data_IF_255910361402
#
_entry.id   IF_255910361402
#
_cell.length_a   1.000
_cell.length_b   1.000
_cell.length_c   1.000
_cell.angle_alpha   90.00
_cell.angle_beta   90.00
_cell.angle_gamma   90.00
#
_symmetry.space_group_name_H-M   'P 1'
#
loop_
_entity.id
_entity.type
_entity.pdbx_description
1 polymer ?
#
# COMPACT_ATOMS: atom_id res chain seq x y z
N UNK A 1 -41.82 -24.60 6.05
CA UNK A 1 -41.58 -23.80 5.42
C UNK A 1 -40.59 -23.55 5.11
N UNK A 2 -39.85 -24.01 4.07
CA UNK A 2 -37.97 -23.84 4.15
C UNK A 2 -37.95 -22.56 3.72
N UNK A 3 -37.10 -21.45 4.22
CA UNK A 3 -37.09 -20.22 4.30
C UNK A 3 -35.87 -19.67 2.53
N UNK A 4 -36.54 -19.27 1.83
CA UNK A 4 -36.05 -18.71 0.41
C UNK A 4 -35.04 -18.17 0.63
N UNK A 5 -33.48 -18.27 0.10
CA UNK A 5 -32.89 -17.73 -0.21
C UNK A 5 -32.68 -16.01 0.20
N UNK A 6 -33.78 -15.41 -0.47
CA UNK A 6 -33.79 -13.98 -0.59
C UNK A 6 -34.95 -13.38 1.07
N UNK A 7 -35.87 -14.80 1.56
CA UNK A 7 -35.91 -14.27 2.90
C UNK A 7 -35.28 -14.00 3.69
N UNK A 8 -34.20 -14.75 3.90
CA UNK A 8 -33.07 -14.77 4.73
C UNK A 8 -32.27 -13.57 4.33
N UNK A 9 -31.91 -13.25 3.37
CA UNK A 9 -31.43 -12.21 2.97
C UNK A 9 -31.78 -10.92 3.53
N UNK A 10 -33.01 -10.52 3.19
CA UNK A 10 -33.74 -10.13 3.95
C UNK A 10 -33.43 -9.62 5.58
N UNK A 11 -33.34 -10.71 6.61
CA UNK A 11 -33.25 -11.00 7.54
C UNK A 11 -31.57 -10.76 7.94
N UNK A 12 -30.46 -10.74 6.80
CA UNK A 12 -29.32 -10.41 7.14
C UNK A 12 -29.13 -8.39 7.26
N UNK A 13 -30.27 -8.07 6.13
CA UNK A 13 -29.93 -6.90 6.15
C UNK A 13 -30.77 -5.98 7.44
N UNK A 14 -31.75 -6.58 7.91
CA UNK A 14 -32.25 -6.08 9.06
C UNK A 14 -31.81 -6.32 10.53
N UNK A 15 -30.51 -7.30 10.39
CA UNK A 15 -29.70 -7.67 11.47
C UNK A 15 -28.15 -6.50 11.50
N UNK A 16 -28.23 -6.16 10.33
CA UNK A 16 -26.73 -5.34 9.86
C UNK A 16 -27.31 -3.75 10.59
N UNK A 17 -28.49 -3.33 9.95
CA UNK A 17 -29.76 -2.30 10.58
C UNK A 17 -29.77 -1.75 12.29
N UNK A 18 -30.11 -3.10 12.56
CA UNK A 18 -29.93 -3.13 14.26
C UNK A 18 -28.67 -3.04 14.99
N UNK A 19 -27.27 -3.34 13.83
CA UNK A 19 -26.26 -3.45 14.39
C UNK A 19 -25.83 -4.67 15.17
N UNK A 20 -26.22 -5.75 14.74
CA UNK A 20 -26.06 -7.07 15.23
C UNK A 20 -25.01 -7.62 14.39
N UNK A 21 -23.87 -7.85 14.12
CA UNK A 21 -22.94 -8.01 13.27
C UNK A 21 -22.69 -9.75 13.34
N UNK A 22 -23.39 -9.96 14.37
CA UNK A 22 -22.82 -11.61 14.59
C UNK A 22 -23.96 -12.29 13.82
N UNK A 23 -25.08 -11.88 14.28
CA UNK A 23 -26.53 -12.45 13.78
C UNK A 23 -26.45 -12.35 12.18
N UNK A 24 -26.28 -11.18 11.86
CA UNK A 24 -25.75 -10.90 10.33
C UNK A 24 -25.26 -11.80 9.55
N UNK A 25 -23.80 -11.97 10.71
CA UNK A 25 -22.85 -12.61 9.93
C UNK A 25 -23.03 -14.51 9.73
N UNK A 26 -23.86 -14.92 10.74
CA UNK A 26 -24.48 -16.15 10.48
C UNK A 26 -25.47 -16.44 10.25
N UNK A 27 -26.32 -15.73 9.66
CA UNK A 27 -27.29 -15.50 9.05
C UNK A 27 -27.23 -15.32 6.89
N UNK A 28 -25.64 -14.66 6.55
CA UNK A 28 -25.20 -14.79 5.79
C UNK A 28 -24.62 -15.59 5.33
N UNK A 29 -23.83 -16.41 6.12
CA UNK A 29 -24.09 -17.83 6.04
C UNK A 29 -24.52 -19.03 5.82
N UNK A 30 -25.88 -18.68 6.52
CA UNK A 30 -27.33 -19.41 6.13
C UNK A 30 -27.51 -19.24 4.92
N UNK A 31 -27.60 -18.07 3.83
CA UNK A 31 -27.76 -17.62 2.71
C UNK A 31 -26.98 -18.45 1.40
N UNK A 32 -25.98 -18.44 1.95
CA UNK A 32 -24.96 -19.14 1.02
C UNK A 32 -24.99 -20.50 0.89
N UNK A 33 -25.19 -21.44 1.89
CA UNK A 33 -25.24 -22.61 1.91
C UNK A 33 -26.84 -22.67 1.28
N UNK A 34 -28.02 -22.21 1.55
CA UNK A 34 -28.53 -22.14 0.52
C UNK A 34 -28.55 -22.02 -0.61
N UNK A 35 -27.85 -20.59 -1.30
CA UNK A 35 -27.22 -20.56 -2.82
C UNK A 35 -25.83 -19.72 -2.86
N UNK A 36 -25.33 -20.76 -3.01
CA UNK A 36 -23.59 -20.46 -3.35
C UNK A 36 -23.28 -19.23 -4.06
N UNK A 37 -24.54 -18.79 -4.97
CA UNK A 37 -24.51 -18.19 -5.85
C UNK A 37 -24.18 -16.44 -5.74
N UNK A 38 -25.13 -16.53 -4.65
CA UNK A 38 -25.23 -15.49 -3.84
C UNK A 38 -24.43 -14.15 -3.50
N UNK A 39 -23.82 -13.14 -4.59
CA UNK A 39 -23.18 -12.60 -4.67
C UNK A 39 -22.85 -11.55 -3.11
N UNK A 40 -24.33 -11.14 -3.30
CA UNK A 40 -24.25 -9.98 -1.54
C UNK A 40 -24.22 -10.32 -0.95
N UNK A 41 -24.63 -11.79 -0.40
CA UNK A 41 -24.05 -12.00 1.07
C UNK A 41 -22.79 -12.82 1.23
N UNK A 42 -21.93 -13.61 -0.18
CA UNK A 42 -20.85 -13.33 0.03
C UNK A 42 -20.27 -11.59 0.50
N UNK A 43 -20.89 -10.35 -0.24
CA UNK A 43 -20.01 -9.34 -0.01
C UNK A 43 -20.02 -9.30 1.72
N UNK A 44 -21.21 -9.38 2.28
CA UNK A 44 -21.92 -9.25 3.37
C UNK A 44 -20.58 -9.80 4.47
N UNK A 45 -20.55 -11.48 4.01
CA UNK A 45 -19.65 -12.21 4.74
C UNK A 45 -18.40 -11.69 4.95
N UNK A 46 -17.39 -11.17 3.61
CA UNK A 46 -16.27 -10.34 3.78
C UNK A 46 -16.03 -8.74 4.94
N UNK A 47 -17.15 -8.56 4.51
CA UNK A 47 -17.12 -6.82 4.80
C UNK A 47 -17.49 -7.56 6.94
N UNK A 48 -18.28 -8.32 6.86
CA UNK A 48 -18.70 -8.36 8.54
C UNK A 48 -17.65 -9.16 8.98
N UNK A 49 -16.79 -9.83 8.68
CA UNK A 49 -15.37 -10.57 9.41
C UNK A 49 -14.24 -9.61 9.77
N UNK A 50 -14.56 -8.33 8.75
CA UNK A 50 -13.58 -7.50 9.02
C UNK A 50 -14.25 -6.28 10.37
N UNK A 51 -13.37 -6.25 10.96
CA UNK A 51 -13.42 -4.95 12.00
C UNK A 51 -14.29 -4.19 11.54
N UNK A 52 -15.47 -3.27 12.43
CA UNK A 52 -16.04 -2.01 11.39
C UNK A 52 -15.22 -1.01 11.66
N UNK A 53 -15.77 -0.19 10.18
CA UNK A 53 -14.96 1.37 10.24
C UNK A 53 -15.50 1.96 11.45
N UNK A 54 -14.64 2.11 12.50
CA UNK A 54 -15.18 3.00 13.91
C UNK A 54 -14.82 4.66 13.44
N UNK A 55 -15.40 5.65 14.38
CA UNK A 55 -14.85 7.07 13.93
C UNK A 55 -13.58 7.24 14.81
N UNK A 56 -12.84 6.49 15.30
CA UNK A 56 -11.71 6.38 16.08
C UNK A 56 -10.74 5.83 15.19
N UNK A 57 -9.90 5.37 16.86
CA UNK A 57 -8.39 4.41 15.57
C UNK A 57 -9.16 3.07 15.12
N UNK A 58 -8.80 3.02 13.42
CA UNK A 58 -9.35 1.98 13.09
C UNK A 58 -8.93 0.58 13.78
N UNK A 59 -9.63 0.05 14.08
CA UNK A 59 -8.98 -1.47 14.56
C UNK A 59 -9.05 -2.38 13.29
N UNK A 60 -8.18 -2.75 13.01
CA UNK A 60 -7.19 -3.31 12.28
C UNK A 60 -7.45 -4.96 12.25
N UNK A 61 -7.73 -5.87 11.12
CA UNK A 61 -7.97 -7.16 11.13
C UNK A 61 -6.54 -7.83 11.12
N UNK A 62 -6.81 -8.80 12.08
CA UNK A 62 -6.13 -10.01 12.23
C UNK A 62 -6.04 -10.93 11.04
N UNK A 63 -5.05 -11.85 10.80
CA UNK A 63 -4.93 -12.69 9.77
C UNK A 63 -5.82 -13.98 9.03
N UNK A 64 -6.75 -14.11 10.66
CA UNK A 64 -7.96 -15.46 9.98
C UNK A 64 -9.03 -14.15 9.79
N UNK A 65 -9.05 -12.90 9.89
CA UNK A 65 -10.41 -12.23 9.92
C UNK A 65 -10.25 -11.39 8.17
N UNK A 66 -8.47 -11.26 7.78
CA UNK A 66 -8.22 -10.85 6.46
C UNK A 66 -8.45 -12.14 4.96
N UNK A 67 -8.12 -13.70 5.64
CA UNK A 67 -8.22 -14.64 5.26
C UNK A 67 -9.61 -15.42 5.22
N UNK A 68 -10.40 -15.09 5.65
CA UNK A 68 -12.02 -15.44 5.43
C UNK A 68 -12.46 -14.10 4.66
N UNK A 69 -11.98 -12.82 4.85
CA UNK A 69 -12.30 -11.51 4.14
C UNK A 69 -12.43 -11.86 2.26
N UNK A 70 -11.17 -12.54 2.54
CA UNK A 70 -10.49 -12.70 1.37
C UNK A 70 -10.87 -13.57 0.55
N UNK A 71 -11.23 -15.20 1.21
CA UNK A 71 -12.07 -16.12 0.43
C UNK A 71 -13.86 -15.78 -0.22
N UNK A 72 -14.25 -15.16 0.61
CA UNK A 72 -15.59 -14.75 0.76
C UNK A 72 -15.61 -13.60 -0.75
N UNK A 73 -14.61 -13.05 -0.66
CA UNK A 73 -14.02 -12.22 -2.08
C UNK A 73 -14.20 -12.27 -3.00
N UNK A 74 -13.38 -13.47 -3.21
CA UNK A 74 -13.06 -14.85 -4.06
C UNK A 74 -14.58 -15.17 -5.05
N UNK A 75 -15.38 -15.37 -3.96
CA UNK A 75 -16.89 -15.97 -4.24
C UNK A 75 -17.53 -14.67 -4.87
N UNK A 76 -17.32 -13.29 -4.24
CA UNK A 76 -18.08 -12.39 -5.08
C UNK A 76 -17.91 -12.04 -6.52
N UNK A 77 -16.82 -11.86 -6.74
CA UNK A 77 -16.19 -11.41 -8.38
C UNK A 77 -16.30 -12.54 -9.00
N UNK A 78 -16.12 -14.34 -8.43
CA UNK A 78 -16.66 -15.06 -9.57
C UNK A 78 -18.12 -15.21 -9.87
N UNK A 79 -19.20 -14.79 -8.93
CA UNK A 79 -20.69 -14.89 -9.26
C UNK A 79 -21.35 -13.31 -9.76
N UNK A 80 -20.69 -12.58 -9.24
CA UNK A 80 -20.62 -11.08 -9.59
C UNK A 80 -19.14 -10.09 -10.34
N UNK A 81 -18.80 -10.66 -11.30
CA UNK A 81 -17.68 -9.88 -11.87
C UNK A 81 -17.69 -8.50 -12.06
N UNK A 82 -18.82 -8.02 -12.52
CA UNK A 82 -19.14 -6.36 -12.60
C UNK A 82 -19.26 -5.61 -11.06
N UNK A 83 -18.89 -6.41 -9.99
CA UNK A 83 -18.86 -5.73 -8.88
C UNK A 83 -17.41 -5.17 -7.88
N UNK A 84 -17.57 -3.82 -8.78
CA UNK A 84 -16.38 -2.87 -8.49
C UNK A 84 -15.75 -3.04 -6.94
N UNK A 85 -16.89 -2.95 -6.23
CA UNK A 85 -16.41 -3.04 -4.32
C UNK A 85 -15.94 -4.19 -4.14
N UNK A 86 -16.11 -5.66 -4.75
CA UNK A 86 -15.48 -7.00 -4.26
C UNK A 86 -13.79 -7.09 -4.95
N UNK A 87 -13.54 -6.53 -6.26
CA UNK A 87 -12.32 -6.04 -6.86
C UNK A 87 -11.34 -5.44 -5.73
N UNK A 88 -12.15 -4.04 -5.69
CA UNK A 88 -11.61 -2.81 -4.39
C UNK A 88 -10.81 -3.76 -3.82
N UNK A 89 -11.91 -4.36 -2.94
CA UNK A 89 -12.06 -4.44 -1.21
C UNK A 89 -10.66 -6.30 -1.43
N UNK A 90 -10.66 -6.79 -2.41
CA UNK A 90 -10.04 -7.77 -2.57
C UNK A 90 -8.20 -7.57 -2.87
N UNK A 91 -8.48 -6.03 -3.78
CA UNK A 91 -7.08 -5.73 -4.11
C UNK A 91 -6.46 -5.18 -2.76
N UNK A 92 -7.16 -4.19 -2.03
CA UNK A 92 -6.68 -3.66 -0.76
C UNK A 92 -6.10 -5.15 0.20
N UNK A 93 -7.33 -6.06 0.70
CA UNK A 93 -6.33 -7.21 1.55
C UNK A 93 -5.38 -8.14 0.92
N UNK A 94 -5.14 -7.68 -0.31
CA UNK A 94 -4.01 -8.24 -1.10
C UNK A 94 -2.26 -7.92 -0.63
N UNK A 95 -2.89 -6.62 -1.15
CA UNK A 95 -1.59 -5.32 -1.04
C UNK A 95 -1.28 -4.90 0.31
N UNK A 96 -2.23 -4.38 0.83
CA UNK A 96 -1.97 -3.55 2.29
C UNK A 96 -1.88 -4.44 3.73
N UNK A 97 -3.02 -5.65 3.55
CA UNK A 97 -3.27 -6.52 4.78
C UNK A 97 -2.24 -7.79 4.61
N UNK A 98 -2.53 -8.60 3.77
CA UNK A 98 -1.17 -9.66 3.52
C UNK A 98 -0.14 -9.59 2.51
N UNK A 99 0.05 -8.72 2.34
CA UNK A 99 1.37 -8.28 1.33
C UNK A 99 1.63 -9.72 0.25
N UNK A 100 0.74 -10.17 -0.52
CA UNK A 100 0.62 -11.36 -1.35
C UNK A 100 0.77 -10.24 -2.66
N UNK A 101 1.93 -9.91 -3.24
CA UNK A 101 1.83 -9.09 -3.97
C UNK A 101 2.07 -9.67 -5.87
N UNK A 102 2.36 -10.86 -5.78
CA UNK A 102 2.15 -11.59 -7.10
C UNK A 102 0.45 -11.91 -7.10
N UNK A 103 -0.06 -11.94 -6.42
CA UNK A 103 -1.36 -12.62 -6.48
C UNK A 103 -2.21 -11.92 -6.30
N UNK A 104 -1.66 -10.39 -6.19
CA UNK A 104 -2.47 -9.01 -6.28
C UNK A 104 -2.27 -8.80 -7.85
N UNK A 105 -1.22 -8.68 -8.46
CA UNK A 105 -0.80 -8.91 -9.85
C UNK A 105 -1.92 -9.39 -10.48
N UNK A 106 -1.73 -10.86 -10.38
CA UNK A 106 -3.21 -11.74 -10.96
C UNK A 106 -4.09 -11.14 -10.55
N UNK A 107 -4.90 -10.64 -9.44
CA UNK A 107 -6.19 -10.07 -8.77
C UNK A 107 -6.50 -9.17 -9.12
N UNK A 108 -5.61 -8.27 -10.18
CA UNK A 108 -5.89 -6.91 -10.95
C UNK A 108 -5.85 -7.24 -12.15
N UNK A 109 -5.12 -8.46 -12.29
CA UNK A 109 -5.02 -9.04 -14.77
C UNK A 109 -6.41 -9.34 -14.52
N UNK A 110 -7.12 -10.36 -13.49
CA UNK A 110 -8.08 -11.08 -13.91
C UNK A 110 -9.37 -9.69 -13.52
N UNK A 111 -9.28 -9.00 -13.04
CA UNK A 111 -10.05 -7.58 -12.90
C UNK A 111 -10.32 -7.02 -14.29
N UNK A 112 -9.05 -6.64 -15.19
CA UNK A 112 -8.98 -6.09 -16.39
C UNK A 112 -9.14 -7.09 -17.22
N UNK A 113 -9.07 -8.45 -17.40
CA UNK A 113 -10.11 -9.10 -18.50
C UNK A 113 -11.42 -9.01 -18.21
N UNK A 114 -11.94 -8.26 -17.25
CA UNK A 114 -13.53 -8.37 -17.41
C UNK A 114 -13.85 -6.67 -17.79
N UNK A 115 -12.90 -6.16 -17.31
CA UNK A 115 -12.94 -4.66 -17.87
C UNK A 115 -11.95 -4.28 -18.36
N UNK A 116 -11.41 -4.43 -19.25
CA UNK A 116 -10.23 -4.22 -20.20
C UNK A 116 -9.60 -2.44 -20.47
N UNK A 117 -10.30 -1.38 -20.01
CA UNK A 117 -10.21 -0.26 -20.06
C UNK A 117 -10.75 0.74 -18.75
N UNK A 118 -10.50 -0.23 -18.07
CA UNK A 118 -10.39 0.31 -16.22
C UNK A 118 -9.21 1.29 -16.19
N UNK A 119 -8.97 2.02 -15.35
CA UNK A 119 -7.74 3.12 -15.16
C UNK A 119 -7.00 2.28 -13.67
N UNK A 120 -8.49 1.96 -12.73
CA UNK A 120 -7.80 1.64 -11.68
C UNK A 120 -7.35 0.40 -11.61
N UNK A 121 -6.94 -0.89 -11.96
CA UNK A 121 -6.24 -1.86 -12.13
C UNK A 121 -4.74 -1.65 -12.32
N UNK A 122 -4.28 -0.69 -13.58
CA UNK A 122 -3.22 -0.57 -14.29
C UNK A 122 -2.33 0.21 -12.85
N UNK A 123 -3.07 0.98 -12.40
CA UNK A 123 -2.56 2.43 -11.42
C UNK A 123 -2.15 1.43 -10.20
N UNK A 124 -3.00 0.15 -9.93
CA UNK A 124 -2.60 -0.30 -8.69
C UNK A 124 -1.32 -1.61 -9.01
N UNK A 125 -1.37 -1.94 -10.35
CA UNK A 125 -0.18 -2.68 -10.71
C UNK A 125 0.86 -2.14 -11.04
N UNK A 126 1.26 -0.86 -11.38
CA UNK A 126 1.99 -0.19 -11.05
C UNK A 126 3.21 0.06 -10.09
N UNK A 127 1.89 0.60 -9.21
CA UNK A 127 2.26 0.62 -7.36
C UNK A 127 2.81 -0.80 -7.22
N UNK A 128 2.19 -1.40 -7.31
CA UNK A 128 3.12 -3.15 -6.73
C UNK A 128 4.39 -3.30 -7.46
N UNK A 129 4.31 -2.98 -8.88
CA UNK A 129 5.95 -3.11 -9.36
C UNK A 129 6.88 -2.28 -9.29
N UNK A 130 6.39 -1.00 -8.76
CA UNK A 130 7.63 0.45 -8.22
C UNK A 130 8.02 -0.73 -6.55
N UNK A 131 6.78 -0.70 -6.15
CA UNK A 131 7.81 -1.43 -4.31
C UNK A 131 8.33 -2.70 -5.00
N UNK A 132 8.36 -3.20 -5.71
CA UNK A 132 9.19 -4.56 -6.13
C UNK A 132 10.58 -4.17 -6.54
N UNK A 133 10.61 -2.94 -7.17
CA UNK A 133 11.44 -2.32 -8.11
C UNK A 133 12.01 -2.79 -9.80
N UNK A 134 10.63 -3.42 -10.47
CA UNK A 134 10.14 -3.68 -11.77
C UNK A 134 10.09 -2.48 -12.36
N UNK A 135 10.81 -1.89 -12.64
CA UNK A 135 10.65 -0.44 -13.44
C UNK A 135 10.44 -0.52 -15.08
N UNK A 136 11.20 -1.81 -15.39
CA UNK A 136 10.92 -1.63 -16.75
C UNK A 136 9.37 -1.82 -17.19
N UNK A 137 8.77 -2.77 -16.79
CA UNK A 137 7.19 -3.23 -16.82
C UNK A 137 6.99 -1.92 -16.10
N UNK A 138 6.83 -0.72 -15.26
CA UNK A 138 6.26 0.11 -15.02
C UNK A 138 5.85 0.83 -16.14
N UNK A 139 6.93 0.63 -16.85
CA UNK A 139 6.81 1.55 -18.24
C UNK A 139 5.94 1.36 -19.09
N UNK A 140 5.84 -0.01 -19.67
CA UNK A 140 4.63 -0.74 -20.59
C UNK A 140 3.35 -0.60 -19.92
N UNK A 141 3.41 -0.74 -18.37
CA UNK A 141 2.20 -0.71 -17.88
C UNK A 141 1.46 1.23 -17.91
N UNK A 142 2.94 1.92 -17.95
CA UNK A 142 2.40 3.55 -17.75
C UNK A 142 1.80 3.79 -19.47
N UNK A 143 2.38 3.23 -20.44
CA UNK A 143 2.49 3.73 -21.87
C UNK A 143 0.54 3.45 -22.07
N UNK A 144 0.61 1.56 -21.69
CA UNK A 144 -1.00 1.05 -21.30
C UNK A 144 -2.26 2.28 -20.91
N UNK A 145 -1.75 3.00 -19.44
CA UNK A 145 -2.45 3.52 -18.57
C UNK A 145 -2.58 4.88 -19.29
N UNK A 146 -1.56 5.59 -19.90
CA UNK A 146 -1.95 7.08 -20.92
C UNK A 146 -2.41 6.59 -22.27
N UNK A 147 -2.31 5.34 -22.65
CA UNK A 147 -3.37 5.28 -24.14
C UNK A 147 -4.65 5.44 -24.35
N UNK A 148 -5.16 5.85 -25.74
CA UNK A 148 -6.49 6.35 -26.38
C UNK A 148 -7.22 5.61 -25.99
N UNK A 149 -7.16 4.29 -25.92
CA UNK A 149 -7.92 3.48 -25.44
C UNK A 149 -8.61 3.10 -24.06
N UNK A 150 -8.66 3.93 -23.07
CA UNK A 150 -8.67 3.79 -21.70
C UNK A 150 -9.89 4.60 -21.71
N UNK A 151 -10.56 4.16 -20.46
CA UNK A 151 -11.57 4.94 -20.25
C UNK A 151 -11.83 6.71 -19.62
N UNK A 152 -12.62 7.51 -20.04
CA UNK A 152 -12.24 8.75 -19.46
C UNK A 152 -12.36 8.91 -18.27
N UNK A 153 -10.62 8.82 -17.32
CA UNK A 153 -10.64 8.69 -16.48
C UNK A 153 -11.64 10.41 -15.34
N UNK A 154 -12.22 9.83 -14.23
CA UNK A 154 -12.89 10.94 -13.32
C UNK A 154 -11.26 11.46 -12.75
N UNK A 155 -12.01 12.70 -12.38
CA UNK A 155 -10.85 14.15 -11.91
C UNK A 155 -9.71 13.20 -11.18
N UNK A 156 -10.48 12.33 -10.15
CA UNK A 156 -10.01 11.96 -8.62
C UNK A 156 -8.46 10.74 -9.30
N UNK A 157 -9.46 9.74 -10.62
CA UNK A 157 -8.37 8.71 -11.22
C UNK A 157 -7.77 9.27 -11.92
N UNK A 158 -7.47 10.28 -12.85
CA UNK A 158 -6.68 11.19 -13.20
C UNK A 158 -5.54 11.52 -12.57
N UNK A 159 -5.58 12.38 -11.06
CA UNK A 159 -4.79 12.49 -9.91
C UNK A 159 -3.90 11.22 -9.89
N UNK A 160 -4.64 10.32 -9.96
CA UNK A 160 -3.75 9.01 -8.99
C UNK A 160 -2.93 8.39 -10.33
N UNK A 161 -3.28 8.58 -11.28
CA UNK A 161 -2.78 8.26 -12.79
C UNK A 161 -1.22 9.48 -12.90
N UNK A 162 -1.24 10.77 -12.64
CA UNK A 162 -0.24 11.38 -12.72
C UNK A 162 1.12 11.08 -11.55
N UNK A 163 0.36 10.69 -9.99
CA UNK A 163 1.06 10.01 -9.09
C UNK A 163 1.60 9.28 -8.87
N UNK A 164 1.22 8.20 -9.91
CA UNK A 164 2.10 6.79 -10.08
C UNK A 164 2.92 7.05 -11.15
N UNK A 165 2.44 8.14 -12.12
CA UNK A 165 3.87 8.38 -12.75
C UNK A 165 4.65 9.10 -12.25
N UNK A 166 4.76 9.92 -11.52
CA UNK A 166 5.90 10.98 -10.52
C UNK A 166 6.19 9.46 -9.83
N UNK A 167 5.34 8.81 -9.23
CA UNK A 167 6.33 7.63 -8.57
C UNK A 167 7.56 7.22 -9.35
N UNK A 168 6.50 6.66 -10.43
CA UNK A 168 7.68 5.75 -11.31
C UNK A 168 9.08 6.51 -11.75
N UNK A 169 8.80 7.37 -12.27
CA UNK A 169 9.94 8.52 -12.57
C UNK A 169 10.89 8.39 -11.23
N UNK A 170 10.61 8.99 -9.87
CA UNK A 170 11.20 9.18 -8.94
C UNK A 170 11.92 7.81 -8.15
N UNK A 171 11.22 6.82 -8.26
CA UNK A 171 11.75 5.58 -7.67
C UNK A 171 12.95 5.27 -9.02
N UNK A 172 12.53 4.97 -9.84
CA UNK A 172 13.70 4.85 -11.27
C UNK A 172 14.72 6.06 -11.11
N UNK A 173 14.85 7.33 -10.95
CA UNK A 173 15.97 8.11 -10.56
C UNK A 173 16.45 7.77 -9.59
N UNK A 174 16.03 7.05 -8.39
CA UNK A 174 17.24 6.89 -7.44
C UNK A 174 17.72 5.87 -7.66
N UNK A 175 17.41 4.73 -8.23
CA UNK A 175 17.93 3.44 -8.77
C UNK A 175 18.42 3.22 -9.87
N UNK A 176 19.18 4.56 -10.47
CA UNK A 176 19.48 4.30 -12.00
C UNK A 176 20.95 3.67 -11.71
N UNK A 177 21.67 3.09 -10.66
CA UNK A 177 22.87 1.92 -11.42
C UNK A 177 22.63 0.76 -10.53
N UNK A 178 22.11 0.30 -9.76
CA UNK A 178 21.85 -0.54 -8.53
C UNK A 178 20.32 -1.00 -8.12
N UNK A 179 19.85 -1.45 -8.76
CA UNK A 179 18.03 -1.80 -8.52
C UNK A 179 18.28 -2.81 -7.02
N UNK A 180 17.78 -2.89 -6.23
CA UNK A 180 17.87 -3.61 -5.00
C UNK A 180 17.22 -5.18 -5.37
N UNK A 181 17.65 -6.13 -5.02
CA UNK A 181 17.13 -7.24 -5.35
C UNK A 181 17.37 -8.51 -4.23
N UNK A 182 16.64 -8.63 -3.34
CA UNK A 182 16.44 -9.35 -1.66
C UNK A 182 17.10 -11.01 -1.99
N UNK A 183 16.73 -11.10 -3.32
CA UNK A 183 16.83 -12.97 -3.40
C UNK A 183 18.01 -12.68 -3.45
N UNK A 184 19.16 -11.66 -3.89
CA UNK A 184 20.39 -11.73 -3.98
C UNK A 184 21.51 -11.65 -2.74
N UNK A 185 21.94 -12.61 -1.98
CA UNK A 185 22.57 -12.10 -0.55
C UNK A 185 24.17 -11.49 -0.78
N UNK A 186 24.67 -11.73 -2.03
CA UNK A 186 26.06 -10.89 -2.15
C UNK A 186 25.58 -9.43 -2.85
N UNK A 187 24.02 -9.01 -2.72
CA UNK A 187 24.06 -7.98 -3.67
C UNK A 187 24.54 -6.62 -2.42
N UNK A 188 25.59 -5.81 -2.79
CA UNK A 188 26.43 -4.65 -2.02
C UNK A 188 25.04 -3.97 -1.21
N UNK A 189 23.81 -4.18 -1.55
CA UNK A 189 22.89 -3.01 -0.81
C UNK A 189 22.88 -3.61 0.14
N UNK A 190 22.77 -5.08 0.39
CA UNK A 190 23.08 -6.08 2.10
C UNK A 190 23.36 -5.54 3.10
N UNK A 191 24.96 -5.20 2.74
CA UNK A 191 26.34 -4.45 3.53
C UNK A 191 25.95 -2.78 3.85
N UNK A 192 24.78 -2.33 3.37
CA UNK A 192 24.51 -0.71 3.53
C UNK A 192 23.24 -0.86 4.80
N UNK A 193 22.61 -1.57 4.50
CA UNK A 193 21.23 -2.00 5.69
C UNK A 193 21.80 -2.26 6.88
N UNK A 194 22.76 -3.28 6.69
CA UNK A 194 23.88 -4.38 8.29
C UNK A 194 24.49 -3.44 8.65
N UNK A 195 25.48 -1.67 7.86
CA UNK A 195 25.95 -1.02 8.65
C UNK A 195 24.83 0.08 9.61
N UNK A 196 23.71 0.52 8.76
CA UNK A 196 22.71 1.22 9.21
C UNK A 196 21.12 0.79 9.85
N UNK A 197 21.44 -0.42 10.10
CA UNK A 197 20.38 -1.27 10.91
C UNK A 197 19.98 -1.16 12.38
N UNK A 198 20.15 -0.35 13.05
CA UNK A 198 20.22 0.41 14.35
C UNK A 198 19.93 1.86 14.20
N UNK A 199 19.83 2.42 13.00
CA UNK A 199 19.20 3.66 12.83
C UNK A 199 17.63 3.19 12.24
N UNK A 200 16.77 4.40 12.65
CA UNK A 200 15.57 4.53 11.78
C UNK A 200 15.31 5.27 11.16
N UNK A 201 14.43 5.00 10.21
CA UNK A 201 14.06 5.74 8.92
C UNK A 201 13.98 7.21 9.38
N UNK A 202 14.32 8.09 8.69
CA UNK A 202 13.80 9.87 9.11
C UNK A 202 12.33 9.65 8.82
N UNK A 203 11.35 10.13 9.61
CA UNK A 203 10.18 10.91 9.35
C UNK A 203 10.43 12.28 8.72
N UNK A 204 9.32 12.64 7.96
CA UNK A 204 9.09 13.73 6.88
C UNK A 204 8.91 14.76 7.79
N UNK A 205 7.95 14.84 9.38
CA UNK A 205 8.14 15.87 10.52
C UNK A 205 9.61 15.96 10.69
N UNK A 206 10.31 14.97 11.18
CA UNK A 206 11.65 15.17 11.62
C UNK A 206 12.84 15.86 11.30
N UNK A 207 12.42 15.71 9.54
CA UNK A 207 13.92 15.99 8.42
C UNK A 207 13.41 17.63 8.66
N UNK A 208 11.57 17.96 8.29
CA UNK A 208 11.35 19.34 8.23
C UNK A 208 11.87 20.27 9.56
N UNK A 209 11.64 19.62 10.93
CA UNK A 209 11.44 20.51 11.86
C UNK A 209 13.01 20.48 12.01
N UNK A 210 14.12 19.58 11.76
CA UNK A 210 15.51 19.51 12.10
C UNK A 210 16.47 19.87 10.88
N UNK A 211 16.12 19.89 9.57
CA UNK A 211 16.47 20.84 8.47
C UNK A 211 16.11 21.35 7.77
N UNK A 212 14.68 21.98 7.59
CA UNK A 212 14.19 22.81 6.60
C UNK A 212 13.90 24.17 7.51
N UNK A 213 13.25 23.54 8.60
CA UNK A 213 13.06 24.80 9.15
C UNK A 213 13.59 25.69 10.22
N UNK A 214 15.23 25.36 10.72
CA UNK A 214 15.89 26.17 10.79
C UNK A 214 16.73 26.82 9.27
N UNK A 215 17.07 26.34 8.38
CA UNK A 215 17.63 27.19 7.23
C UNK A 215 16.40 28.38 6.81
N UNK A 216 15.12 27.83 7.04
CA UNK A 216 14.25 28.84 6.59
C UNK A 216 13.57 30.01 7.53
N UNK A 217 13.96 29.25 9.36
CA UNK A 217 14.45 30.71 10.04
C UNK A 217 15.33 31.77 9.90
N UNK A 218 16.34 31.19 9.57
CA UNK A 218 17.89 32.04 9.69
C UNK A 218 17.66 32.90 8.21
N UNK A 219 17.64 32.43 7.24
CA UNK A 219 16.62 33.32 5.90
C UNK A 219 15.48 33.82 6.57
N UNK A 220 14.38 33.88 6.76
CA UNK A 220 13.68 34.89 7.60
C UNK A 220 14.18 35.55 8.34
N UNK A 221 15.11 35.74 9.54
CA UNK A 221 15.88 36.42 10.33
C UNK A 221 16.60 37.47 9.55
N UNK A 222 17.20 36.94 8.71
CA UNK A 222 18.27 37.88 7.73
C UNK A 222 17.06 38.86 6.98
N UNK A 223 15.93 38.48 6.70
CA UNK A 223 15.00 39.29 5.19
C UNK A 223 14.63 40.11 6.15
N UNK A 224 13.93 40.05 7.58
CA UNK A 224 12.93 40.55 8.81
C UNK A 224 14.18 41.61 8.91
N UNK A 225 15.41 41.49 8.84
CA UNK A 225 16.61 42.27 9.47
C UNK A 225 16.69 43.52 8.29
N UNK A 226 16.36 42.90 7.19
CA UNK A 226 16.65 43.78 6.05
C UNK A 226 15.99 44.94 5.57
N UNK A 227 14.38 44.25 5.58
CA UNK A 227 13.43 44.43 4.78
C UNK A 227 12.22 45.00 5.95
N UNK A 228 11.94 44.37 7.01
CA UNK A 228 11.20 44.83 8.32
C UNK A 228 10.47 45.62 8.73
N UNK A 229 11.29 46.70 8.86
CA UNK A 229 11.22 47.53 9.39
C UNK A 229 9.50 48.45 9.15
N UNK A 230 9.23 48.23 8.08
CA UNK A 230 8.13 48.72 7.74
C UNK A 230 6.32 47.23 7.94
N UNK A 231 5.65 48.19 7.95
CA UNK A 231 4.59 47.00 8.17
C UNK A 231 4.18 46.08 6.35
N UNK A 232 4.18 47.04 5.40
CA UNK A 232 4.43 46.14 4.08
C UNK A 232 5.83 45.13 4.00
N UNK A 233 7.09 45.82 4.47
CA UNK A 233 7.99 44.44 4.96
C UNK A 233 7.68 43.45 5.17
N UNK A 234 7.57 43.65 6.52
CA UNK A 234 6.95 42.54 7.34
C UNK A 234 5.69 41.88 6.80
N UNK A 235 4.89 42.29 6.15
CA UNK A 235 3.79 41.43 5.26
C UNK A 235 4.49 40.43 4.01
N UNK A 236 5.57 41.26 3.75
CA UNK A 236 6.59 40.69 2.38
C UNK A 236 7.49 39.88 2.88
N UNK A 237 7.83 39.81 4.31
CA UNK A 237 8.81 38.87 4.46
C UNK A 237 8.44 37.81 5.03
N UNK A 238 6.43 37.75 5.67
CA UNK A 238 6.06 36.86 5.49
C UNK A 238 6.16 36.13 4.61
N UNK A 239 5.20 36.31 3.52
CA UNK A 239 5.27 35.56 2.52
C UNK A 239 6.15 34.87 1.98
N UNK A 240 7.65 35.68 1.62
CA UNK A 240 8.58 34.91 1.12
C UNK A 240 8.85 34.34 2.06
N UNK A 241 8.78 34.08 3.72
CA UNK A 241 9.12 32.67 4.05
C UNK A 241 7.84 31.91 4.55
N UNK A 242 6.95 31.89 3.69
CA UNK A 242 6.00 30.84 3.34
C UNK A 242 6.48 30.04 1.47
N UNK A 243 6.91 31.09 1.31
CA UNK A 243 6.87 30.39 -0.32
C UNK A 243 8.52 29.57 0.02
N UNK A 244 9.53 29.77 0.59
CA UNK A 244 10.71 29.40 0.72
C UNK A 244 10.55 28.17 1.51
N UNK A 245 10.04 27.97 2.43
CA UNK A 245 9.45 27.18 2.82
C UNK A 245 8.78 25.80 2.51
N UNK A 246 7.51 26.19 1.44
CA UNK A 246 7.37 25.34 0.22
C UNK A 246 8.40 24.70 -0.95
N UNK A 247 9.20 26.15 -1.05
CA UNK A 247 10.21 25.40 -1.97
C UNK A 247 11.81 24.60 -1.32
N UNK A 248 11.97 25.08 -0.46
CA UNK A 248 12.94 23.94 0.25
C UNK A 248 12.14 22.61 1.06
N UNK A 249 11.66 22.45 1.32
CA UNK A 249 10.61 21.33 1.54
C UNK A 249 10.34 20.71 0.17
N UNK A 250 9.79 21.14 -0.75
CA UNK A 250 9.93 20.32 -2.37
C UNK A 250 11.27 19.34 -2.90
N UNK A 251 12.40 20.61 -2.51
CA UNK A 251 14.02 20.32 -2.88
C UNK A 251 14.47 19.35 -1.77
N UNK A 252 13.99 19.16 -0.64
CA UNK A 252 14.87 18.42 0.33
C UNK A 252 14.13 16.99 0.26
N UNK A 253 12.99 17.53 -0.18
CA UNK A 253 12.09 15.46 -0.25
C UNK A 253 13.24 14.48 -0.84
N UNK A 254 13.40 14.62 -1.93
CA UNK A 254 14.27 13.79 -2.74
C UNK A 254 16.25 13.54 -1.82
N UNK A 255 16.24 14.52 -0.77
CA UNK A 255 17.48 14.10 -0.15
C UNK A 255 17.17 13.47 1.23
N UNK A 256 15.83 13.84 1.51
CA UNK A 256 15.01 12.45 2.63
C UNK A 256 14.92 10.95 2.02
N UNK A 257 14.84 11.53 0.75
CA UNK A 257 14.59 9.81 0.32
C UNK A 257 15.38 8.90 0.13
N UNK A 258 16.96 9.96 -0.38
CA UNK A 258 17.70 9.11 -0.58
C UNK A 258 18.45 8.79 0.58
N UNK A 259 18.50 9.58 1.79
CA UNK A 259 19.09 9.29 3.30
C UNK A 259 18.16 7.96 3.53
N UNK A 260 17.04 7.60 3.46
CA UNK A 260 15.96 6.69 3.58
C UNK A 260 15.99 5.61 3.13
N UNK A 261 16.92 5.97 2.00
CA UNK A 261 17.10 4.06 0.56
C UNK A 261 17.50 3.03 0.97
N UNK A 262 17.93 2.97 2.48
CA UNK A 262 18.67 1.89 3.18
C UNK A 262 17.03 1.26 3.92
N UNK A 263 16.21 1.96 4.14
CA UNK A 263 14.77 1.36 5.07
C UNK A 263 13.88 1.33 3.70
N UNK A 264 14.10 1.61 2.24
CA UNK A 264 12.97 0.92 0.78
C UNK A 264 13.64 0.30 0.69
N UNK A 265 14.80 -0.49 0.80
CA UNK A 265 15.30 -1.61 -0.01
C UNK A 265 15.05 -2.65 1.39
N UNK A 266 14.98 -2.47 2.48
CA UNK A 266 14.54 -3.60 3.68
C UNK A 266 13.37 -3.60 3.25
N UNK A 267 12.24 -2.38 3.26
CA UNK A 267 11.08 -2.36 3.13
C UNK A 267 10.53 -3.54 2.08
N UNK A 268 11.35 -3.26 0.88
CA UNK A 268 11.51 -4.27 -0.40
C UNK A 268 11.63 -5.50 -0.29
N UNK A 269 12.83 -5.74 0.66
CA UNK A 269 12.73 -6.85 0.91
C UNK A 269 11.55 -7.79 1.71
N UNK A 270 11.01 -7.17 2.79
CA UNK A 270 9.93 -7.54 3.32
C UNK A 270 8.67 -7.94 2.59
N UNK A 271 8.89 -6.68 1.34
CA UNK A 271 7.54 -7.60 0.45
C UNK A 271 7.84 -8.42 -0.21
N UNK A 272 9.45 -8.38 -0.31
CA UNK A 272 9.81 -10.17 -1.04
C UNK A 272 9.57 -11.04 -0.14
N UNK A 273 9.53 -11.34 1.19
CA UNK A 273 9.67 -12.47 1.63
C UNK A 273 7.98 -12.88 2.06
N UNK A 274 6.97 -11.41 2.02
CA UNK A 274 5.50 -11.07 2.48
C UNK A 274 5.00 -12.02 1.09
N UNK A 275 5.60 -11.99 -0.39
CA UNK A 275 4.63 -12.25 -1.76
C UNK A 275 5.28 -13.38 -2.05
N UNK A 276 6.82 -14.22 -1.70
CA UNK A 276 7.03 -15.15 -1.69
C UNK A 276 6.49 -16.45 -0.73
N UNK A 277 6.61 -16.39 0.62
CA UNK A 277 6.09 -17.25 1.54
C UNK A 277 7.82 -17.49 2.47
N UNK A 278 8.14 -17.31 1.53
CA UNK A 278 10.21 -17.54 1.91
C UNK A 278 10.72 -16.22 2.38
N UNK A 279 12.34 -16.73 3.61
CA UNK A 279 12.25 -15.96 4.10
C UNK A 279 14.12 -15.55 3.21
N UNK A 280 14.47 -14.47 3.04
CA UNK A 280 15.34 -13.98 2.55
C UNK A 280 16.63 -12.95 3.26
N UNK A 281 15.83 -12.21 4.49
CA UNK A 281 16.68 -11.29 5.11
C UNK A 281 17.16 -11.67 6.34
N UNK A 282 18.50 -11.84 6.42
CA UNK A 282 19.19 -12.25 7.50
C UNK A 282 18.75 -11.62 8.81
N UNK A 283 18.93 -12.66 10.02
CA UNK A 283 19.11 -13.03 11.23
C UNK A 283 19.45 -11.88 11.89
N UNK A 284 20.66 -11.44 11.40
CA UNK A 284 21.20 -10.10 12.29
C UNK A 284 20.75 -9.04 11.95
N UNK A 285 20.14 -8.71 10.88
CA UNK A 285 19.11 -7.37 10.44
C UNK A 285 17.39 -7.75 10.82
N UNK A 286 17.08 -9.14 11.19
CA UNK A 286 15.73 -9.09 12.03
C UNK A 286 15.65 -8.39 12.79
N UNK A 287 16.31 -8.73 13.77
CA UNK A 287 16.52 -8.50 15.98
C UNK A 287 17.01 -6.98 15.27
N UNK A 288 17.25 -5.69 14.54
CA UNK A 288 17.57 -4.42 14.28
C UNK A 288 16.64 -3.57 14.76
N UNK A 289 17.19 -2.53 15.27
CA UNK A 289 16.08 -1.25 15.22
C UNK A 289 15.09 -0.70 14.00
N UNK A 290 16.39 -0.91 12.84
CA UNK A 290 15.18 -1.05 11.78
C UNK A 290 14.62 -1.50 11.20
N UNK A 291 14.26 -3.24 11.50
CA UNK A 291 13.62 -3.93 11.03
C UNK A 291 12.25 -3.57 11.80
N UNK A 292 12.63 -3.53 13.33
CA UNK A 292 11.67 -3.65 13.74
C UNK A 292 10.72 -2.01 14.17
N UNK A 293 11.20 -1.03 13.47
CA UNK A 293 10.53 0.50 13.10
C UNK A 293 9.69 -0.06 11.84
N UNK A 294 10.30 -0.95 10.70
CA UNK A 294 9.12 -1.11 10.07
C UNK A 294 8.22 -1.75 10.10
N UNK A 295 8.29 -3.11 11.03
CA UNK A 295 7.28 -4.18 11.19
C UNK A 295 6.42 -3.32 11.89
N UNK A 296 6.44 -2.11 12.67
CA UNK A 296 5.56 -1.65 13.76
C UNK A 296 4.68 -1.18 13.04
N UNK A 297 5.05 -0.32 11.70
CA UNK A 297 4.13 0.59 11.03
C UNK A 297 3.28 -0.76 9.99
N UNK A 298 3.43 -2.19 9.54
CA UNK A 298 2.80 -2.24 8.73
C UNK A 298 1.06 -3.16 9.77
N UNK A 299 0.20 -3.68 8.98
CA UNK A 299 -0.87 -4.38 9.20
C UNK A 299 -0.43 -5.29 10.01
N UNK A 300 -1.68 -5.16 11.06
CA UNK A 300 -1.23 -6.80 12.38
C UNK A 300 -1.06 -8.31 11.61
N UNK A 301 -2.42 -8.52 10.90
CA UNK A 301 -2.18 -9.47 9.75
C UNK A 301 -1.24 -10.02 8.97
N UNK A 302 -0.22 -8.64 8.27
CA UNK A 302 1.07 -9.04 7.86
C UNK A 302 2.23 -9.39 8.51
N UNK A 303 1.98 -8.72 9.60
CA UNK A 303 2.61 -9.23 10.86
C UNK A 303 2.88 -10.60 11.33
N UNK A 304 1.61 -10.87 11.30
CA UNK A 304 1.15 -12.39 11.94
C UNK A 304 2.16 -13.48 10.18
N UNK A 305 1.42 -13.17 9.17
CA UNK A 305 1.75 -13.62 8.00
C UNK A 305 3.32 -14.28 8.26
N UNK A 306 4.08 -12.67 8.74
CA UNK A 306 5.58 -13.02 8.41
C UNK A 306 6.01 -13.25 9.63
N UNK A 307 5.75 -13.68 10.58
CA UNK A 307 5.86 -14.31 11.55
C UNK A 307 6.27 -16.00 11.13
N UNK A 308 4.34 -16.55 10.59
CA UNK A 308 4.79 -17.60 10.01
C UNK A 308 5.70 -17.60 8.96
N UNK A 309 5.92 -17.17 8.33
CA UNK A 309 7.01 -17.25 7.01
C UNK A 309 8.41 -17.36 7.64
N UNK A 310 8.30 -16.32 8.68
CA UNK A 310 10.01 -16.70 9.35
C UNK A 310 9.71 -17.89 9.86
N UNK A 311 8.76 -18.41 11.06
CA UNK A 311 9.08 -19.57 12.09
C UNK A 311 9.19 -20.68 10.35
N UNK A 312 8.50 -20.87 9.62
CA UNK A 312 8.70 -21.87 8.24
C UNK A 312 10.23 -22.04 8.09
N UNK A 313 10.92 -20.64 7.73
CA UNK A 313 12.47 -20.76 7.27
C UNK A 313 12.72 -21.42 6.26
N UNK A 314 12.03 -21.26 5.38
CA UNK A 314 11.94 -21.79 3.97
C UNK A 314 13.04 -20.44 3.31
N UNK A 315 14.09 -21.13 2.86
CA UNK A 315 14.87 -19.90 1.96
C UNK A 315 14.30 -19.20 0.51
N UNK A 316 14.42 -18.75 0.28
CA UNK A 316 13.75 -18.03 -1.33
C UNK A 316 14.81 -18.27 -2.04
N UNK A 317 14.52 -18.97 -3.14
CA UNK A 317 15.21 -19.49 -4.71
C UNK A 317 16.10 -17.73 -5.08
N UNK A 318 17.74 -18.24 -5.20
CA UNK A 318 18.46 -16.86 -6.20
C UNK A 318 17.95 -16.53 -7.11
N UNK A 319 17.08 -17.23 -8.12
CA UNK A 319 16.52 -17.33 -9.30
C UNK A 319 15.35 -17.11 -9.04
N UNK A 320 14.34 -16.92 -8.26
CA UNK A 320 13.19 -15.95 -8.10
C UNK A 320 12.84 -14.84 -8.45
N UNK A 321 12.09 -15.11 -9.58
CA UNK A 321 11.28 -13.61 -10.27
C UNK A 321 9.79 -13.85 -10.33
N UNK A 322 9.67 -12.65 -10.02
CA UNK A 322 7.54 -12.31 -9.99
C UNK A 322 7.16 -12.67 -11.24
N UNK A 323 6.35 -13.32 -11.30
CA UNK A 323 4.99 -13.79 -12.42
C UNK A 323 4.80 -12.41 -12.69
N UNK A 324 4.81 -11.89 -13.61
CA UNK A 324 4.07 -10.55 -14.17
C UNK A 324 3.26 -10.81 -15.19
N UNK A 325 1.63 -10.59 -14.94
CA UNK A 325 0.30 -11.38 -16.04
C UNK A 325 0.19 -10.61 -17.09
#
# INVERSE_FOLDING_TARGET
MTKSSEMLWLDVLDSEEKGDREDALSKAYSVVDLDDSHSDAWMAIARLNLPPTTRGKPMLPDLKQCSKAMSAIRKVVLHDPSNNLGWELGGALLVDHLGMLEHALNWWEDCRRHDPYAVTPLVEQIGILVRLGYYEDCVEKLEELFGQDMDAPANKQLLRMHSVKDMVEKAAKMETSDVFKPNNPKNPRWEIIRRLKNRKPITQNLFLLTFTAPIVFIIGTFAMSAFGSSAIGTVSVFLLILFLFASISRLTMGLLNSLNRHALDLDRAIDFESTTGKVCIPDDIRKSKLYLSMIKNRMPCLNERLDIIVTSNEQMSKNWSINIP
#
